data_IF_685447846266
#
_entry.id   IF_685447846266
#
_cell.length_a   1.000
_cell.length_b   1.000
_cell.length_c   1.000
_cell.angle_alpha   90.00
_cell.angle_beta   90.00
_cell.angle_gamma   90.00
#
_symmetry.space_group_name_H-M   'P 1'
#
loop_
_entity.id
_entity.type
_entity.pdbx_description
1 polymer ?
#
# COMPACT_ATOMS: atom_id res chain seq x y z
N UNK A 1 -6.27 6.03 15.54
CA UNK A 1 -5.09 5.90 14.70
C UNK A 1 -5.41 5.08 13.25
N UNK A 2 -4.96 6.27 12.35
CA UNK A 2 -5.71 6.25 11.37
C UNK A 2 -4.87 4.96 10.27
N UNK A 3 -5.56 3.90 10.09
CA UNK A 3 -4.79 2.96 8.57
C UNK A 3 -4.22 3.51 7.58
N UNK A 4 -3.52 3.57 7.66
CA UNK A 4 -2.65 4.51 5.99
C UNK A 4 -3.54 3.62 5.16
N UNK A 5 -3.89 4.66 3.51
CA UNK A 5 -4.79 3.88 2.86
C UNK A 5 -3.96 2.89 2.63
N UNK A 6 -4.91 2.30 1.73
CA UNK A 6 -4.58 0.88 1.05
C UNK A 6 -3.15 0.99 0.26
N UNK A 7 -3.35 2.08 -0.54
CA UNK A 7 -2.27 2.67 -1.36
C UNK A 7 -0.91 2.78 -0.72
N UNK A 8 -1.01 3.47 0.42
CA UNK A 8 0.63 3.89 0.70
C UNK A 8 0.76 2.31 1.47
N UNK A 9 0.07 1.09 2.19
CA UNK A 9 0.50 0.02 2.11
C UNK A 9 0.96 -1.03 1.22
N UNK A 10 0.38 -0.96 0.25
CA UNK A 10 0.91 -1.60 -1.24
C UNK A 10 2.29 -0.91 -1.72
N UNK A 11 2.48 0.82 -1.62
CA UNK A 11 3.74 1.30 -1.80
C UNK A 11 4.71 1.05 -0.93
N UNK A 12 4.76 0.64 0.60
CA UNK A 12 5.43 0.15 1.06
C UNK A 12 5.68 -1.10 1.27
N UNK A 13 5.11 -2.07 0.60
CA UNK A 13 4.94 -3.05 0.72
C UNK A 13 5.66 -3.80 -0.76
N UNK A 14 5.62 -2.79 -1.90
CA UNK A 14 6.52 -3.07 -2.60
C UNK A 14 7.79 -2.48 -2.75
N UNK A 15 8.41 -1.33 -2.18
CA UNK A 15 9.12 -1.09 -1.61
C UNK A 15 10.18 -1.78 -0.85
N UNK A 16 9.40 -3.08 0.06
CA UNK A 16 10.42 -4.13 0.96
C UNK A 16 10.86 -5.17 -0.10
N UNK A 17 9.80 -5.61 -1.39
CA UNK A 17 10.05 -6.39 -2.24
C UNK A 17 10.90 -6.08 -3.18
N UNK A 18 10.98 -4.58 -3.06
CA UNK A 18 12.41 -4.25 -4.47
C UNK A 18 13.66 -4.30 -3.32
N UNK A 19 14.12 -4.21 -2.37
CA UNK A 19 15.19 -4.34 -1.63
C UNK A 19 15.98 -5.82 -1.76
N UNK A 20 15.09 -6.61 -2.14
CA UNK A 20 15.69 -8.29 -1.68
C UNK A 20 16.11 -8.66 -3.61
N UNK A 21 16.42 -8.07 -4.27
CA UNK A 21 17.14 -8.57 -5.67
C UNK A 21 18.53 -7.76 -6.58
N UNK A 22 20.03 -7.95 -5.25
CA UNK A 22 21.04 -8.15 -5.58
C UNK A 22 21.30 -9.53 -6.51
N UNK A 23 20.56 -10.55 -6.99
CA UNK A 23 20.76 -11.78 -7.61
C UNK A 23 20.97 -11.37 -8.84
N UNK A 24 21.69 -11.90 -9.74
CA UNK A 24 22.47 -11.74 -11.19
C UNK A 24 21.10 -11.33 -12.05
N UNK A 25 21.29 -10.56 -12.35
CA UNK A 25 19.99 -9.80 -13.45
C UNK A 25 19.42 -10.56 -14.20
N UNK A 26 18.40 -11.57 -14.13
CA UNK A 26 17.60 -12.42 -15.20
C UNK A 26 17.14 -11.12 -16.12
N UNK A 27 16.86 -12.11 -17.35
CA UNK A 27 16.63 -11.30 -18.64
C UNK A 27 15.36 -11.09 -18.00
N UNK A 28 14.34 -11.67 -17.18
CA UNK A 28 12.72 -11.77 -16.92
C UNK A 28 12.95 -12.36 -15.83
N UNK A 29 11.97 -11.63 -14.57
CA UNK A 29 11.58 -12.38 -13.12
C UNK A 29 10.37 -12.30 -12.76
N UNK A 30 9.77 -13.09 -12.47
CA UNK A 30 8.69 -13.38 -11.99
C UNK A 30 8.70 -13.80 -10.56
N UNK A 31 7.69 -12.88 -9.59
CA UNK A 31 8.16 -13.47 -8.05
C UNK A 31 6.66 -12.78 -7.67
N UNK A 32 6.55 -13.60 -6.48
CA UNK A 32 5.21 -13.21 -5.50
C UNK A 32 5.61 -13.30 -4.48
N UNK A 33 4.19 -13.35 -3.50
CA UNK A 33 4.15 -13.44 -2.19
C UNK A 33 2.27 -13.74 -1.69
N UNK A 34 2.32 -14.90 -0.78
CA UNK A 34 0.94 -14.92 -0.17
C UNK A 34 1.16 -14.73 1.20
N UNK A 35 0.40 -13.37 2.08
CA UNK A 35 0.31 -13.28 3.26
C UNK A 35 -1.06 -13.53 4.07
N UNK A 36 -1.17 -14.03 5.00
CA UNK A 36 -2.72 -14.36 5.29
C UNK A 36 -2.20 -13.67 6.85
N UNK A 37 -3.41 -12.57 7.80
CA UNK A 37 -3.01 -11.94 8.83
C UNK A 37 -4.33 -12.52 9.55
N UNK A 38 -4.31 -12.51 11.09
CA UNK A 38 -5.25 -12.46 11.76
C UNK A 38 -4.86 -11.48 12.85
N UNK A 39 -6.35 -10.79 13.23
CA UNK A 39 -5.98 -9.40 14.36
C UNK A 39 -7.43 -9.03 14.84
N UNK A 40 -6.79 -8.40 15.51
CA UNK A 40 -8.27 -7.23 16.06
C UNK A 40 -8.03 -6.03 15.58
N UNK A 41 -9.15 -5.15 15.00
CA UNK A 41 -9.45 -4.33 14.77
C UNK A 41 -10.38 -3.12 15.62
N UNK A 42 -9.36 -2.34 16.85
CA UNK A 42 -10.41 -1.57 17.37
C UNK A 42 -11.50 -0.70 16.84
N UNK A 43 -11.27 -0.27 15.86
CA UNK A 43 -11.93 1.41 14.99
C UNK A 43 -12.09 1.08 13.75
N UNK A 44 -13.10 -0.04 13.12
CA UNK A 44 -12.86 -0.26 12.17
C UNK A 44 -13.57 1.13 11.45
N UNK A 45 -14.91 1.21 11.98
CA UNK A 45 -15.06 2.48 11.07
C UNK A 45 -14.71 3.88 11.21
N UNK A 46 -13.41 4.49 11.81
CA UNK A 46 -12.66 5.34 12.08
C UNK A 46 -13.75 6.24 12.47
N UNK A 47 -14.40 6.17 13.26
CA UNK A 47 -15.73 6.86 14.24
C UNK A 47 -14.98 7.33 15.62
N UNK A 48 -15.19 8.35 16.06
CA UNK A 48 -15.12 8.92 17.43
C UNK A 48 -15.40 7.59 19.21
N UNK A 49 -14.67 7.25 20.06
CA UNK A 49 -15.61 6.54 20.73
C UNK A 49 -16.19 7.51 21.84
N UNK A 50 -16.24 9.07 21.61
CA UNK A 50 -17.18 9.56 22.46
C UNK A 50 -18.70 9.61 22.40
N UNK A 51 -19.20 9.56 23.86
CA UNK A 51 -20.09 8.94 24.12
C UNK A 51 -21.22 10.60 23.60
N UNK A 52 -20.72 11.67 23.87
CA UNK A 52 -21.17 13.39 23.66
C UNK A 52 -19.84 14.09 22.95
N UNK A 53 -20.12 14.84 22.12
CA UNK A 53 -19.42 16.09 21.92
C UNK A 53 -20.02 17.18 22.21
N UNK A 54 -19.22 18.34 22.57
CA UNK A 54 -19.69 19.60 23.19
C UNK A 54 -19.82 20.41 21.59
N UNK A 55 -20.72 21.29 21.13
CA UNK A 55 -21.04 22.48 20.29
C UNK A 55 -20.32 23.21 20.66
N UNK A 56 -19.14 23.92 20.51
CA UNK A 56 -18.70 25.39 20.99
C UNK A 56 -19.84 26.40 20.42
N UNK A 57 -20.14 26.09 19.38
CA UNK A 57 -21.19 27.36 18.55
C UNK A 57 -22.41 27.11 19.60
N UNK A 58 -22.97 26.56 20.30
CA UNK A 58 -24.19 26.62 20.98
C UNK A 58 -23.97 26.13 22.56
N UNK A 59 -22.70 27.36 22.94
CA UNK A 59 -22.38 27.37 24.30
C UNK A 59 -21.80 26.32 24.74
N UNK A 60 -21.66 25.34 24.29
CA UNK A 60 -20.75 24.06 24.64
C UNK A 60 -22.16 23.14 25.36
N UNK A 61 -23.18 23.13 24.37
CA UNK A 61 -24.30 22.06 24.88
C UNK A 61 -23.38 20.78 24.16
N UNK A 62 -23.85 19.84 25.22
CA UNK A 62 -23.24 18.51 24.98
C UNK A 62 -24.33 17.83 24.02
N UNK A 63 -24.43 17.11 23.14
CA UNK A 63 -24.84 16.67 21.98
C UNK A 63 -24.47 14.99 21.91
N UNK A 64 -25.39 13.94 21.98
CA UNK A 64 -25.03 12.60 22.15
C UNK A 64 -24.88 11.91 20.81
N UNK A 65 -23.71 11.36 20.83
CA UNK A 65 -23.31 10.48 19.58
C UNK A 65 -24.60 9.63 19.24
N UNK A 66 -24.66 9.53 17.78
CA UNK A 66 -25.74 8.25 17.85
C UNK A 66 -24.77 7.26 18.25
N UNK A 67 -25.10 6.01 18.86
CA UNK A 67 -24.73 4.72 19.04
C UNK A 67 -23.98 3.75 17.73
N UNK A 68 -24.29 3.51 16.71
CA UNK A 68 -24.56 3.44 15.47
C UNK A 68 -23.23 4.25 14.26
N UNK A 69 -23.24 5.39 15.02
CA UNK A 69 -21.65 6.65 14.36
C UNK A 69 -20.82 5.74 15.40
N UNK A 70 -20.24 5.87 16.52
CA UNK A 70 -19.61 4.93 17.65
C UNK A 70 -18.57 3.96 16.78
N UNK A 71 -17.31 4.72 17.71
CA UNK A 71 -16.11 2.91 17.13
C UNK A 71 -17.06 1.86 17.42
N UNK A 72 -16.48 1.13 16.49
CA UNK A 72 -16.82 -0.80 16.59
C UNK A 72 -15.54 -0.97 16.47
N UNK A 73 -15.80 -2.58 16.68
CA UNK A 73 -14.28 -3.23 16.76
C UNK A 73 -15.08 -4.79 16.48
N UNK A 74 -13.75 -5.16 15.42
CA UNK A 74 -14.18 -6.60 14.98
C UNK A 74 -12.87 -7.26 15.15
N UNK A 75 -12.46 -8.71 14.89
CA UNK A 75 -12.15 -9.42 14.64
C UNK A 75 -11.14 -8.88 13.39
N UNK A 76 -10.15 -9.06 13.02
CA UNK A 76 -10.11 -9.18 11.02
C UNK A 76 -8.95 -10.23 11.21
N UNK A 77 -9.75 -10.76 9.85
CA UNK A 77 -9.10 -11.87 8.99
C UNK A 77 -8.67 -11.14 7.23
N UNK A 78 -7.19 -11.08 7.41
CA UNK A 78 -7.01 -10.67 6.04
C UNK A 78 -5.68 -11.82 5.12
N UNK A 79 -6.43 -11.60 4.15
CA UNK A 79 -5.55 -12.13 2.84
C UNK A 79 -4.63 -11.58 1.87
N UNK A 80 -3.55 -11.47 1.56
CA UNK A 80 -2.83 -10.83 0.30
C UNK A 80 -2.21 -11.79 -0.43
N UNK A 81 -2.72 -11.65 -2.14
CA UNK A 81 -2.21 -12.15 -3.06
C UNK A 81 -1.14 -11.09 -3.67
N UNK A 82 0.08 -10.97 -4.01
CA UNK A 82 0.96 -10.35 -5.17
C UNK A 82 1.90 -10.80 -5.80
N UNK A 83 1.91 -10.39 -7.14
CA UNK A 83 2.51 -10.48 -8.20
C UNK A 83 3.12 -9.50 -8.98
N UNK A 84 4.59 -9.86 -9.29
CA UNK A 84 5.74 -8.79 -9.52
C UNK A 84 6.29 -9.31 -11.19
N UNK A 85 6.43 -8.43 -11.89
CA UNK A 85 7.11 -8.64 -13.20
C UNK A 85 8.16 -7.80 -13.62
N UNK A 86 9.32 -8.11 -13.88
CA UNK A 86 10.73 -7.61 -14.20
C UNK A 86 11.26 -8.15 -15.40
N UNK A 87 10.95 -7.18 -16.38
CA UNK A 87 11.97 -7.26 -17.33
C UNK A 87 13.32 -6.26 -18.04
N UNK A 88 14.55 -6.53 -17.80
CA UNK A 88 15.45 -5.83 -18.23
C UNK A 88 15.86 -5.66 -19.90
N UNK A 89 15.01 -4.32 -20.35
CA UNK A 89 15.20 -4.40 -21.51
C UNK A 89 16.98 -4.00 -22.06
N UNK A 90 17.23 -2.99 -21.48
CA UNK A 90 18.75 -2.50 -22.10
C UNK A 90 19.22 -1.16 -20.91
N UNK A 91 20.44 -0.96 -21.14
CA UNK A 91 20.95 0.02 -20.33
C UNK A 91 20.01 0.46 -19.23
N UNK A 92 20.03 0.01 -18.26
CA UNK A 92 20.02 -0.05 -16.98
C UNK A 92 18.18 0.45 -17.06
N UNK A 93 17.87 -0.07 -17.99
CA UNK A 93 16.07 0.43 -18.57
C UNK A 93 15.36 -1.09 -18.04
N UNK A 94 14.43 -1.06 -16.93
CA UNK A 94 13.74 -2.33 -16.45
C UNK A 94 12.19 -2.13 -16.86
N UNK A 95 11.79 -2.59 -17.68
CA UNK A 95 9.91 -2.95 -17.45
C UNK A 95 9.62 -3.20 -16.10
N UNK A 96 8.45 -2.51 -15.59
CA UNK A 96 7.82 -3.50 -14.40
C UNK A 96 6.15 -3.79 -14.51
N UNK A 97 5.83 -4.72 -14.07
CA UNK A 97 4.60 -4.94 -13.79
C UNK A 97 4.14 -5.46 -12.05
N UNK A 98 3.11 -5.06 -11.91
CA UNK A 98 2.94 -5.64 -10.26
C UNK A 98 1.10 -5.51 -10.50
N UNK A 99 0.60 -6.64 -9.80
CA UNK A 99 -0.73 -6.77 -9.03
C UNK A 99 -0.69 -7.10 -8.08
N UNK A 100 -1.79 -7.04 -7.19
CA UNK A 100 -1.96 -7.39 -5.56
C UNK A 100 -3.34 -7.40 -6.01
N UNK A 101 -3.95 -8.62 -4.84
CA UNK A 101 -5.27 -8.90 -4.07
C UNK A 101 -5.47 -8.78 -2.65
N UNK A 102 -5.80 -8.21 -2.02
CA UNK A 102 -5.91 -7.73 -0.57
C UNK A 102 -7.83 -7.97 -0.76
N UNK A 103 -7.91 -8.88 0.43
CA UNK A 103 -9.19 -9.18 0.86
C UNK A 103 -8.91 -8.89 2.73
N UNK A 104 -9.93 -7.89 3.18
CA UNK A 104 -9.96 -7.90 4.58
C UNK A 104 -11.36 -7.84 4.80
N UNK A 105 -11.82 -8.86 5.91
CA UNK A 105 -13.12 -9.76 6.22
C UNK A 105 -13.42 -9.21 8.28
N UNK A 106 -14.48 -8.47 8.37
CA UNK A 106 -14.75 -8.63 9.68
C UNK A 106 -15.79 -9.25 10.03
N UNK A 107 -15.68 -10.24 10.77
CA UNK A 107 -16.55 -11.13 10.26
C UNK A 107 -17.92 -10.72 11.20
N UNK A 108 -17.80 -10.14 12.28
CA UNK A 108 -18.82 -9.43 13.30
C UNK A 108 -19.15 -8.04 12.91
N UNK A 109 -18.90 -7.52 11.70
CA UNK A 109 -18.78 -5.92 11.23
C UNK A 109 -18.79 -6.10 9.41
N UNK A 110 -19.02 -7.49 9.40
CA UNK A 110 -19.45 -7.68 7.68
C UNK A 110 -19.33 -6.36 6.91
N UNK A 111 -20.18 -5.57 6.72
CA UNK A 111 -20.34 -4.33 5.89
C UNK A 111 -18.78 -3.49 6.06
N UNK A 112 -18.49 -3.81 7.08
CA UNK A 112 -17.20 -2.91 6.65
C UNK A 112 -15.99 -4.30 6.07
N UNK A 113 -16.36 -4.75 5.41
CA UNK A 113 -14.99 -6.12 4.67
C UNK A 113 -15.34 -5.44 3.48
N UNK A 114 -13.68 -5.48 2.84
CA UNK A 114 -13.24 -4.87 1.85
C UNK A 114 -12.32 -5.88 0.43
N UNK A 115 -12.55 -5.61 -0.14
CA UNK A 115 -11.72 -6.37 -1.40
C UNK A 115 -10.97 -5.42 -2.22
N UNK A 116 -9.90 -5.36 -2.13
CA UNK A 116 -9.10 -4.75 -3.04
C UNK A 116 -8.11 -4.93 -4.34
N UNK A 117 -8.28 -4.56 -5.51
CA UNK A 117 -7.24 -5.02 -6.34
C UNK A 117 -6.56 -4.06 -7.33
N UNK A 118 -5.31 -4.14 -6.62
CA UNK A 118 -4.10 -3.47 -7.14
C UNK A 118 -3.43 -3.72 -8.51
N UNK A 119 -2.93 -2.88 -9.73
CA UNK A 119 -2.41 -2.67 -10.89
C UNK A 119 -1.53 -1.96 -11.27
N UNK A 120 -0.41 -2.34 -11.11
CA UNK A 120 0.86 -0.90 -12.22
C UNK A 120 1.58 -1.59 -12.66
N UNK A 121 1.86 -0.47 -14.29
CA UNK A 121 2.94 -1.23 -14.75
C UNK A 121 3.55 0.27 -15.26
N UNK A 122 4.40 0.25 -15.53
CA UNK A 122 5.83 1.24 -15.49
C UNK A 122 7.32 1.08 -15.96
N UNK A 123 8.56 1.64 -15.84
CA UNK A 123 9.56 1.29 -15.89
C UNK A 123 10.31 2.24 -14.88
N UNK A 124 11.59 1.38 -14.65
CA UNK A 124 12.48 1.41 -13.78
C UNK A 124 13.91 2.14 -14.66
N UNK A 125 14.64 2.79 -14.27
CA UNK A 125 16.23 3.13 -14.67
C UNK A 125 16.90 3.62 -13.60
N UNK A 126 18.13 2.51 -14.01
CA UNK A 126 19.22 2.38 -13.09
C UNK A 126 20.33 3.43 -13.82
N UNK A 127 20.72 4.14 -12.99
CA UNK A 127 21.97 4.80 -13.27
C UNK A 127 23.33 4.68 -11.83
N UNK A 128 24.14 3.43 -11.79
CA UNK A 128 24.79 3.55 -10.56
C UNK A 128 23.99 3.48 -9.35
N UNK A 129 24.17 4.01 -8.58
CA UNK A 129 23.24 4.10 -7.17
C UNK A 129 22.10 4.50 -7.11
N UNK A 130 21.74 5.34 -8.13
CA UNK A 130 20.47 5.69 -8.70
C UNK A 130 19.76 5.18 -9.28
N UNK A 131 18.03 4.84 -8.73
CA UNK A 131 17.00 4.43 -9.61
C UNK A 131 16.11 4.88 -9.61
N UNK A 132 15.36 5.64 -10.59
CA UNK A 132 14.51 6.18 -10.85
C UNK A 132 13.35 5.43 -11.24
N UNK A 133 12.08 5.43 -11.01
CA UNK A 133 10.86 4.85 -11.44
C UNK A 133 9.82 5.53 -11.59
N UNK A 134 8.98 5.03 -12.60
CA UNK A 134 7.79 5.48 -12.79
C UNK A 134 6.88 4.67 -13.66
N UNK A 135 5.44 5.04 -12.65
CA UNK A 135 4.06 3.54 -12.88
C UNK A 135 3.32 4.28 -13.08
N UNK A 136 2.12 3.82 -14.03
CA UNK A 136 0.79 4.24 -13.68
C UNK A 136 -0.31 3.35 -12.88
N UNK A 137 -0.86 3.83 -12.14
CA UNK A 137 -1.26 2.66 -10.86
C UNK A 137 -3.05 2.44 -10.99
N UNK A 138 -3.78 1.76 -10.91
CA UNK A 138 -4.75 1.56 -11.08
C UNK A 138 -5.47 0.28 -10.07
N UNK A 139 -6.47 1.18 -9.30
CA UNK A 139 -7.44 0.04 -8.05
C UNK A 139 -8.66 0.42 -8.49
N UNK A 140 -9.04 -0.76 -8.19
CA UNK A 140 -10.31 -0.95 -7.98
C UNK A 140 -10.67 -1.48 -6.53
N UNK A 141 -11.75 -1.20 -5.69
CA UNK A 141 -12.29 -1.19 -4.22
C UNK A 141 -13.65 -1.57 -4.23
N UNK A 142 -13.79 -2.88 -3.86
CA UNK A 142 -15.35 -3.26 -3.47
C UNK A 142 -15.37 -3.47 -1.60
N UNK A 143 -16.27 -2.45 -0.98
CA UNK A 143 -16.94 -2.76 -0.22
C UNK A 143 -18.28 -3.40 0.60
N UNK A 144 -18.41 -4.54 1.35
CA UNK A 144 -19.37 -5.22 1.39
C UNK A 144 -19.75 -6.43 0.17
N UNK A 145 -18.94 -6.40 -0.90
CA UNK A 145 -19.07 -6.93 -2.32
C UNK A 145 -19.70 -6.17 -3.25
N UNK A 146 -19.54 -4.87 -2.75
CA UNK A 146 -20.40 -3.65 -3.82
C UNK A 146 -18.94 -3.30 -4.57
N UNK A 147 -19.13 -2.00 -5.23
CA UNK A 147 -18.23 -1.10 -6.28
C UNK A 147 -18.28 -0.19 -4.90
N UNK A 148 -16.65 0.34 -4.22
CA UNK A 148 -16.93 1.23 -3.72
C UNK A 148 -16.17 2.46 -4.18
N UNK A 149 -14.96 2.21 -5.05
CA UNK A 149 -13.68 3.13 -5.04
C UNK A 149 -12.95 2.64 -6.39
N UNK A 150 -12.51 3.62 -7.52
CA UNK A 150 -11.76 3.06 -8.15
C UNK A 150 -11.03 4.44 -8.33
N UNK A 151 -9.09 3.91 -8.82
CA UNK A 151 -8.05 5.16 -8.49
C UNK A 151 -7.46 4.27 -9.83
N UNK A 152 -6.85 5.82 -10.70
CA UNK A 152 -6.06 6.20 -11.21
C UNK A 152 -5.27 7.21 -10.94
N UNK A 153 -3.70 6.42 -11.14
CA UNK A 153 -2.68 7.21 -10.63
C UNK A 153 -1.34 7.18 -11.45
N UNK A 154 -0.96 8.05 -10.94
CA UNK A 154 0.67 7.83 -11.40
C UNK A 154 1.90 8.23 -10.14
N UNK A 155 2.89 7.38 -10.42
CA UNK A 155 3.49 7.10 -9.04
C UNK A 155 4.90 7.41 -10.19
N UNK A 156 6.07 8.56 -9.54
CA UNK A 156 7.21 9.09 -9.29
C UNK A 156 7.96 8.63 -8.11
N UNK A 157 9.13 7.39 -8.43
CA UNK A 157 9.73 7.22 -6.82
C UNK A 157 11.65 7.22 -7.64
N UNK A 158 12.20 7.86 -6.59
CA UNK A 158 13.45 8.01 -6.55
C UNK A 158 14.11 7.24 -5.52
N UNK A 159 15.36 6.44 -5.72
CA UNK A 159 15.83 5.73 -4.89
C UNK A 159 17.43 5.79 -5.08
N UNK A 160 18.02 5.82 -3.91
CA UNK A 160 19.43 6.23 -3.51
C UNK A 160 20.02 4.84 -3.34
N UNK A 161 20.80 4.01 -3.47
CA UNK A 161 21.55 2.81 -2.56
C UNK A 161 23.08 3.55 -2.11
N UNK A 162 23.07 3.71 -0.54
CA UNK A 162 23.96 4.02 0.28
C UNK A 162 24.58 3.30 0.41
N UNK A 163 24.35 1.94 0.38
CA UNK A 163 25.44 0.90 0.50
C UNK A 163 24.91 0.16 0.07
N UNK A 164 25.10 -1.57 -0.43
CA UNK A 164 24.90 -2.54 -0.66
C UNK A 164 23.74 -3.21 0.23
N UNK A 165 23.75 -3.05 1.61
CA UNK A 165 22.39 -3.18 2.15
C UNK A 165 21.78 -1.45 2.77
N UNK A 166 22.09 -0.65 2.33
CA UNK A 166 21.15 0.40 2.54
C UNK A 166 20.91 1.54 1.73
N UNK A 167 19.38 1.38 1.69
CA UNK A 167 18.94 2.48 0.71
C UNK A 167 17.62 3.72 1.20
N UNK A 168 17.93 4.58 0.95
CA UNK A 168 16.99 5.61 0.52
C UNK A 168 16.23 5.77 -0.27
N UNK A 169 15.01 6.34 -0.27
CA UNK A 169 13.96 6.70 -1.15
C UNK A 169 13.28 7.53 -0.96
N UNK A 170 12.57 8.43 -2.27
CA UNK A 170 11.45 9.84 -1.66
C UNK A 170 10.44 9.02 -2.89
N UNK A 171 9.01 9.55 -3.01
CA UNK A 171 7.91 9.07 -3.88
C UNK A 171 7.25 10.42 -3.61
N UNK A 172 6.36 10.60 -5.27
CA UNK A 172 5.56 11.22 -5.21
C UNK A 172 4.34 10.59 -5.73
N UNK A 173 2.91 10.74 -5.70
CA UNK A 173 1.88 10.10 -5.79
C UNK A 173 0.88 10.88 -6.29
N UNK A 174 0.13 11.06 -7.67
CA UNK A 174 -1.26 11.74 -7.75
C UNK A 174 -1.91 10.78 -8.36
N UNK A 175 -2.98 10.67 -8.21
CA UNK A 175 -4.24 10.03 -8.57
C UNK A 175 -5.64 10.50 -8.54
N UNK A 176 -6.52 9.88 -9.53
CA UNK A 176 -8.17 10.48 -8.96
C UNK A 176 -8.97 8.99 -8.87
N UNK A 177 -9.84 9.75 -7.63
CA UNK A 177 -10.45 8.63 -7.21
C UNK A 177 -11.89 8.99 -7.55
N UNK A 178 -12.45 8.08 -7.82
CA UNK A 178 -13.61 7.80 -8.12
C UNK A 178 -14.60 6.96 -7.42
N UNK A 179 -15.67 7.67 -6.60
CA UNK A 179 -16.38 6.78 -5.77
C UNK A 179 -17.89 5.90 -6.36
N UNK A 180 -18.63 5.61 -5.92
CA UNK A 180 -19.75 5.17 -6.26
C UNK A 180 -20.49 6.50 -6.73
N UNK A 181 -20.79 7.03 -4.96
CA UNK A 181 -21.10 8.38 -5.03
C UNK A 181 -20.02 9.51 -5.58
N UNK A 182 -21.05 9.90 -7.30
CA UNK A 182 -19.82 10.67 -7.12
C UNK A 182 -19.17 12.13 -6.61
N UNK A 183 -20.66 12.60 -5.59
CA UNK A 183 -19.75 13.82 -4.76
C UNK A 183 -18.85 14.04 -4.33
N UNK A 184 -18.02 12.35 -3.75
CA UNK A 184 -16.73 12.06 -3.44
C UNK A 184 -15.98 12.09 -3.82
N UNK A 185 -16.17 11.88 -5.37
CA UNK A 185 -15.22 12.02 -6.32
C UNK A 185 -14.12 13.11 -6.04
N UNK A 186 -12.32 12.69 -5.74
CA UNK A 186 -11.63 13.52 -5.63
C UNK A 186 -10.24 13.11 -6.23
N UNK A 187 -9.53 14.36 -5.83
CA UNK A 187 -7.35 14.27 -6.45
C UNK A 187 -7.25 13.81 -5.31
N UNK A 188 -6.17 13.21 -4.78
CA UNK A 188 -5.41 12.20 -3.77
C UNK A 188 -3.97 13.32 -4.31
N UNK A 189 -3.27 13.48 -3.42
CA UNK A 189 -1.32 13.56 -4.21
C UNK A 189 -0.99 13.14 -2.62
N UNK A 190 0.87 12.12 -2.89
CA UNK A 190 0.80 12.13 -1.46
C UNK A 190 2.48 11.83 -2.02
N UNK A 191 3.27 12.50 -0.98
CA UNK A 191 4.82 12.60 -0.82
C UNK A 191 5.28 11.82 0.31
N UNK A 192 6.32 10.99 0.13
CA UNK A 192 7.04 10.22 1.28
C UNK A 192 8.48 10.05 0.98
N UNK A 193 9.04 9.99 2.11
CA UNK A 193 10.51 9.61 2.35
C UNK A 193 10.43 8.31 2.97
N UNK A 194 11.41 7.35 2.57
CA UNK A 194 11.61 6.21 3.49
C UNK A 194 12.91 5.81 3.58
N UNK A 195 14.03 5.05 4.16
CA UNK A 195 14.77 4.54 4.77
C UNK A 195 14.64 2.92 4.93
N UNK A 196 15.65 2.40 4.17
CA UNK A 196 15.47 0.39 5.04
C UNK A 196 17.63 -0.03 5.18
N UNK A 197 17.13 -0.69 5.78
CA UNK A 197 18.28 -1.42 6.00
C UNK A 197 18.43 -2.97 5.66
N UNK A 198 19.03 -3.59 5.50
CA UNK A 198 19.42 -5.34 5.74
C UNK A 198 20.59 -5.33 6.50
N UNK A 199 20.26 -6.06 7.69
CA UNK A 199 21.34 -6.70 8.52
C UNK A 199 22.36 -7.84 8.24
N UNK A 200 22.69 -8.71 7.08
CA UNK A 200 23.55 -8.95 6.95
C UNK A 200 23.21 -10.66 7.70
N UNK A 201 22.72 -10.79 8.36
CA UNK A 201 22.01 -11.96 8.68
C UNK A 201 21.63 -13.16 7.67
N UNK A 202 21.36 -14.35 8.78
CA UNK A 202 21.13 -15.80 8.13
C UNK A 202 20.04 -15.66 7.24
N UNK A 203 18.99 -15.01 8.18
CA UNK A 203 17.39 -14.89 7.72
C UNK A 203 17.04 -13.62 7.10
N UNK A 204 18.35 -12.73 6.14
CA UNK A 204 18.08 -11.47 5.64
C UNK A 204 17.17 -10.22 6.55
N UNK A 205 17.12 -10.27 7.80
CA UNK A 205 16.49 -9.48 8.18
C UNK A 205 16.38 -7.89 7.76
N UNK A 206 15.11 -7.17 7.63
CA UNK A 206 15.69 -5.64 7.16
C UNK A 206 14.60 -4.94 8.30
N UNK A 207 15.03 -3.57 8.27
CA UNK A 207 14.30 -2.60 9.26
C UNK A 207 14.04 -1.46 8.39
N UNK A 208 13.19 -0.81 8.44
CA UNK A 208 12.77 0.48 7.79
C UNK A 208 12.13 1.24 8.60
N UNK A 209 12.01 2.14 7.97
CA UNK A 209 11.21 3.75 8.65
C UNK A 209 10.75 4.55 7.41
N UNK A 210 9.43 4.83 7.43
CA UNK A 210 8.93 5.67 6.42
C UNK A 210 8.44 7.41 7.21
N UNK A 211 8.10 7.82 6.20
CA UNK A 211 7.80 9.51 6.71
C UNK A 211 6.95 9.58 5.27
N UNK A 212 5.25 10.08 5.32
CA UNK A 212 4.70 10.20 4.36
C UNK A 212 3.84 11.38 4.90
N UNK A 213 3.12 12.66 3.93
CA UNK A 213 1.91 13.49 3.88
C UNK A 213 1.14 13.19 2.42
N UNK A 214 0.17 13.67 2.55
CA UNK A 214 -0.88 13.87 1.41
C UNK A 214 -2.10 14.34 1.74
N UNK A 215 -2.96 14.93 0.57
CA UNK A 215 -4.16 14.99 0.78
C UNK A 215 -5.50 14.99 -0.19
N UNK A 216 -6.31 14.69 0.38
CA UNK A 216 -7.09 14.11 -0.69
C UNK A 216 -8.47 15.37 -0.71
N UNK A 217 -8.48 15.73 -1.86
CA UNK A 217 -9.33 17.09 -1.90
C UNK A 217 -10.17 16.44 -2.94
N UNK A 218 -12.11 16.67 -2.38
CA UNK A 218 -13.19 16.84 -3.25
C UNK A 218 -12.90 17.90 -4.44
N UNK A 219 -13.63 17.16 -5.48
CA UNK A 219 -14.29 17.93 -6.95
C UNK A 219 -14.75 18.53 -6.49
N UNK A 220 -15.99 18.65 -6.19
CA UNK A 220 -17.03 19.57 -5.83
C UNK A 220 -17.10 19.98 -4.93
N UNK A 221 -17.17 21.44 -5.19
CA UNK A 221 -16.95 22.86 -4.61
C UNK A 221 -17.92 22.85 -3.23
N UNK A 222 -18.84 22.26 -3.23
CA UNK A 222 -19.95 22.14 -1.88
C UNK A 222 -19.92 21.25 -1.67
N UNK A 223 -18.53 20.00 -1.21
CA UNK A 223 -18.05 19.38 -0.17
C UNK A 223 -16.75 19.14 -0.40
N UNK A 224 -15.83 20.37 -0.31
CA UNK A 224 -14.70 20.88 -0.06
C UNK A 224 -14.08 20.86 1.39
N UNK A 225 -15.34 20.85 2.07
CA UNK A 225 -14.77 20.11 3.24
C UNK A 225 -14.45 18.81 4.13
N UNK A 226 -15.00 18.28 2.97
CA UNK A 226 -14.79 16.79 2.93
C UNK A 226 -13.39 16.53 2.99
N UNK A 227 -12.63 17.25 2.26
CA UNK A 227 -11.12 16.95 1.87
C UNK A 227 -10.44 16.25 2.93
N UNK A 228 -9.58 15.61 2.96
CA UNK A 228 -8.62 14.85 3.95
C UNK A 228 -7.01 15.17 3.70
N UNK A 229 -6.46 15.58 4.80
CA UNK A 229 -5.29 15.68 4.70
C UNK A 229 -4.75 14.50 5.72
N UNK A 230 -3.84 14.03 4.95
CA UNK A 230 -3.08 12.80 6.47
C UNK A 230 -1.90 12.68 6.16
N UNK A 231 -1.04 12.39 7.75
CA UNK A 231 0.32 12.89 7.83
C UNK A 231 0.75 11.02 8.52
N UNK A 232 1.53 9.78 8.20
CA UNK A 232 2.31 9.05 8.76
C UNK A 232 3.52 8.69 9.07
N UNK A 233 4.11 8.19 10.38
CA UNK A 233 5.06 7.64 10.46
C UNK A 233 4.85 6.12 10.40
N UNK A 234 5.68 5.48 9.66
CA UNK A 234 5.62 4.14 9.78
C UNK A 234 7.47 3.33 10.16
N UNK A 235 7.35 2.36 11.06
CA UNK A 235 8.39 1.87 10.86
C UNK A 235 8.40 0.51 11.38
N UNK A 236 9.77 -0.58 10.75
CA UNK A 236 9.11 -2.32 11.58
C UNK A 236 10.98 -2.85 11.10
N UNK A 237 10.21 -3.67 11.63
CA UNK A 237 11.05 -5.04 10.94
C UNK A 237 10.71 -6.06 10.42
N UNK A 238 11.36 -6.74 9.44
CA UNK A 238 10.65 -7.75 8.41
C UNK A 238 12.22 -9.01 8.29
N UNK A 239 11.57 -10.37 8.64
CA UNK A 239 12.15 -11.11 8.85
C UNK A 239 11.41 -12.43 7.39
N UNK A 240 12.81 -12.09 6.75
CA UNK A 240 12.18 -13.16 5.13
C UNK A 240 12.84 -14.70 5.36
N UNK A 241 11.53 -15.45 5.84
CA UNK A 241 12.38 -16.75 5.07
C UNK A 241 12.60 -17.33 4.01
N UNK A 242 13.07 -17.21 3.57
CA UNK A 242 13.41 -17.74 1.74
C UNK A 242 13.32 -19.32 1.53
N UNK A 243 12.76 -20.14 1.37
CA UNK A 243 12.24 -21.01 0.76
C UNK A 243 12.73 -21.39 -0.39
N UNK A 244 14.20 -22.04 -1.05
CA UNK A 244 13.96 -22.10 -2.80
C UNK A 244 13.54 -23.25 -2.70
N UNK A 245 11.95 -23.29 -3.63
CA UNK A 245 11.93 -24.35 -4.39
C UNK A 245 12.33 -24.72 -5.50
N UNK A 246 13.37 -25.61 -5.50
CA UNK A 246 13.52 -25.62 -6.38
C UNK A 246 13.04 -26.98 -7.23
N UNK A 247 12.55 -26.44 -8.13
CA UNK A 247 11.60 -27.08 -9.06
C UNK A 247 12.77 -28.21 -9.73
N UNK A 248 12.70 -29.53 -9.57
CA UNK A 248 13.75 -30.59 -10.07
C UNK A 248 12.85 -30.53 -12.16
N UNK A 249 13.76 -29.69 -12.76
CA UNK A 249 13.08 -29.78 -14.10
C UNK A 249 13.99 -31.48 -14.33
N UNK A 250 13.02 -33.07 -14.36
CA UNK A 250 13.12 -33.90 -14.65
C UNK A 250 12.91 -34.01 -16.53
N UNK A 251 14.55 -33.24 -17.01
CA UNK A 251 14.12 -33.82 -18.47
C UNK A 251 14.91 -35.21 -18.14
N UNK A 252 13.77 -36.30 -18.86
CA UNK A 252 14.11 -37.75 -19.21
C UNK A 252 15.17 -37.23 -20.63
N UNK A 253 15.83 -37.30 -20.64
CA UNK A 253 16.66 -37.64 -22.04
C UNK A 253 16.23 -39.16 -22.16
N UNK A 254 15.61 -39.03 -23.22
CA UNK A 254 14.98 -40.23 -23.61
C UNK A 254 16.42 -40.54 -25.01
N UNK A 255 17.21 -41.89 -24.91
CA UNK A 255 17.78 -42.20 -25.81
C UNK A 255 17.14 -42.62 -26.96
#
# INVERSE_FOLDING_TARGET
EHNPPPEIQTLITSFLGTVDTQEKRKKRQLDGYVQLGLGQDSNINSATDLKQVAIPALNNLLLGVNPLSRQRDSLLVQGQLAGNYRHNLSNGLTALANAELLVRSYPDESDYSFTTLDASGGAALDRGPHQYIGKLQLQDMQLDGSAYRRMTGLLGQYQYAVSEDSRLSAWLQHGQLRYEQSTRDADRSTLGIAWSQHLGLRYAPAVFASLYSGSEDTRQAAYNDWGMDFQGLRSGASLLLRRDLKLKNKNKKKK
#
